data_IF_128898761490
#
_entry.id   IF_128898761490
#
_cell.length_a   1.000
_cell.length_b   1.000
_cell.length_c   1.000
_cell.angle_alpha   90.00
_cell.angle_beta   90.00
_cell.angle_gamma   90.00
#
_symmetry.space_group_name_H-M   'P 1'
#
loop_
_entity.id
_entity.type
_entity.pdbx_description
1 polymer ?
#
# COMPACT_ATOMS: atom_id res chain seq x y z
N UNK A 1 -4.14 -67.07 -29.60
CA UNK A 1 -4.61 -66.15 -30.55
C UNK A 1 -4.58 -64.97 -29.70
N UNK A 2 -3.09 -64.48 -29.45
CA UNK A 2 -3.39 -62.73 -28.66
C UNK A 2 -2.91 -61.62 -29.64
N UNK A 3 -4.16 -61.06 -29.71
CA UNK A 3 -4.20 -59.45 -30.63
C UNK A 3 -3.60 -58.33 -29.26
N UNK A 4 -2.22 -57.81 -29.81
CA UNK A 4 -1.47 -57.11 -28.47
C UNK A 4 -1.37 -55.71 -29.02
N UNK A 5 -3.00 -55.32 -29.24
CA UNK A 5 -3.12 -53.96 -29.57
C UNK A 5 -1.58 -52.87 -29.39
N UNK A 6 -1.23 -52.56 -30.20
CA UNK A 6 -0.45 -51.56 -30.13
C UNK A 6 -0.94 -50.01 -29.74
N UNK A 7 -0.70 -49.64 -28.70
CA UNK A 7 -1.72 -48.40 -28.34
C UNK A 7 -0.66 -47.61 -29.13
N UNK A 8 -0.84 -46.67 -29.97
CA UNK A 8 -0.08 -45.47 -30.09
C UNK A 8 0.77 -44.43 -28.99
N UNK A 9 1.72 -44.13 -29.82
CA UNK A 9 2.69 -43.39 -28.54
C UNK A 9 1.90 -42.16 -28.32
N UNK A 10 1.62 -41.85 -27.03
CA UNK A 10 0.65 -40.08 -26.90
C UNK A 10 2.16 -38.91 -27.32
N UNK A 11 1.82 -37.94 -28.20
CA UNK A 11 2.91 -37.38 -28.16
C UNK A 11 2.76 -36.36 -27.07
N UNK A 12 4.11 -36.20 -26.56
CA UNK A 12 4.61 -35.58 -25.73
C UNK A 12 3.88 -34.00 -25.86
N UNK A 13 2.65 -34.12 -24.44
CA UNK A 13 2.45 -32.42 -24.66
C UNK A 13 3.69 -31.81 -24.66
N UNK A 14 4.12 -30.56 -25.38
CA UNK A 14 4.99 -29.61 -25.75
C UNK A 14 5.28 -28.73 -24.41
N UNK A 15 6.63 -29.41 -23.74
CA UNK A 15 6.85 -29.03 -22.02
C UNK A 15 6.19 -27.65 -22.46
N UNK A 16 5.48 -27.05 -21.55
CA UNK A 16 5.16 -25.30 -20.93
C UNK A 16 6.28 -25.04 -20.66
N UNK A 17 7.83 -24.94 -21.12
CA UNK A 17 8.72 -24.93 -20.42
C UNK A 17 8.89 -23.47 -20.91
N UNK A 18 8.26 -23.13 -21.84
CA UNK A 18 8.42 -21.52 -22.76
C UNK A 18 7.29 -20.59 -22.82
N UNK A 19 6.61 -20.43 -22.33
CA UNK A 19 5.30 -19.68 -21.93
C UNK A 19 5.37 -18.82 -20.30
N UNK A 20 6.67 -18.55 -19.59
CA UNK A 20 6.79 -17.47 -18.72
C UNK A 20 6.79 -16.15 -19.86
N UNK A 21 6.42 -16.37 -20.87
CA UNK A 21 6.13 -14.49 -21.70
C UNK A 21 5.28 -13.95 -20.78
N UNK A 22 5.73 -12.94 -20.06
CA UNK A 22 4.74 -11.82 -19.16
C UNK A 22 3.49 -11.94 -19.40
N UNK A 23 2.58 -12.42 -18.96
CA UNK A 23 1.10 -12.46 -18.91
C UNK A 23 1.00 -10.57 -19.49
N UNK A 24 0.52 -9.97 -20.69
CA UNK A 24 0.28 -9.16 -21.10
C UNK A 24 -1.16 -8.54 -20.40
N UNK A 25 -1.56 -8.77 -19.26
CA UNK A 25 -2.84 -8.48 -18.81
C UNK A 25 -1.84 -8.27 -17.62
N UNK A 26 -1.07 -8.63 -16.96
CA UNK A 26 -0.38 -8.38 -15.50
C UNK A 26 0.57 -7.07 -15.82
N UNK A 27 0.97 -7.55 -16.77
CA UNK A 27 1.99 -6.31 -17.24
C UNK A 27 0.73 -4.83 -17.66
N UNK A 28 -0.44 -5.20 -17.96
CA UNK A 28 -1.51 -4.24 -17.73
C UNK A 28 -1.87 -3.56 -16.62
N UNK A 29 -2.13 -4.82 -15.51
CA UNK A 29 -2.40 -4.49 -13.99
C UNK A 29 -1.32 -3.37 -13.70
N UNK A 30 -0.26 -4.15 -13.72
CA UNK A 30 0.76 -3.13 -13.05
C UNK A 30 1.17 -2.02 -13.57
N UNK A 31 0.89 -1.33 -14.75
CA UNK A 31 1.03 -0.62 -15.29
C UNK A 31 0.03 0.71 -15.03
N UNK A 32 -1.45 -0.07 -14.84
CA UNK A 32 -2.33 0.70 -14.02
C UNK A 32 -2.14 1.46 -12.64
N UNK A 33 -1.89 -0.55 -12.03
CA UNK A 33 -1.36 0.41 -10.58
C UNK A 33 -0.36 1.47 -10.05
N UNK A 34 1.04 1.55 -11.15
CA UNK A 34 1.72 2.75 -11.35
C UNK A 34 1.13 4.16 -11.41
N UNK A 35 0.35 4.13 -12.44
CA UNK A 35 -0.27 5.19 -12.91
C UNK A 35 -1.32 5.55 -11.97
N UNK A 36 -1.98 4.72 -11.06
CA UNK A 36 -2.97 4.98 -10.20
C UNK A 36 -1.95 5.95 -9.05
N UNK A 37 -0.80 5.17 -8.66
CA UNK A 37 -0.55 5.77 -7.49
C UNK A 37 0.78 7.05 -7.93
N UNK A 38 1.26 7.43 -9.37
CA UNK A 38 1.57 8.54 -9.88
C UNK A 38 0.31 9.59 -9.12
N UNK A 39 -0.55 9.27 -10.35
CA UNK A 39 -2.13 10.27 -9.84
C UNK A 39 -2.06 10.67 -8.58
N UNK A 40 -2.71 9.72 -7.90
CA UNK A 40 -3.08 10.25 -6.27
C UNK A 40 -2.30 10.49 -5.55
N UNK A 41 -1.19 9.97 -5.53
CA UNK A 41 -0.08 10.66 -4.33
C UNK A 41 0.46 12.21 -5.49
N UNK A 42 0.29 12.53 -6.57
CA UNK A 42 0.80 13.73 -6.99
C UNK A 42 -0.48 14.97 -6.65
N UNK A 43 -1.43 14.14 -6.66
CA UNK A 43 -2.93 15.45 -6.15
C UNK A 43 -3.01 15.36 -4.91
N UNK A 44 -2.52 13.97 -4.07
CA UNK A 44 -2.41 14.67 -2.01
C UNK A 44 -1.21 15.34 -1.93
N UNK A 45 -0.18 15.20 -2.84
CA UNK A 45 1.33 16.05 -2.58
C UNK A 45 0.48 17.38 -3.00
N UNK A 46 0.24 18.01 -4.18
CA UNK A 46 -0.50 19.70 -4.61
C UNK A 46 -1.98 19.93 -3.67
N UNK A 47 -2.66 18.82 -3.03
CA UNK A 47 -3.68 19.22 -1.94
C UNK A 47 -2.65 19.74 -0.39
N UNK A 48 -1.97 18.86 -0.20
CA UNK A 48 -1.25 19.00 0.72
C UNK A 48 -0.65 20.31 1.24
N UNK A 49 0.80 20.45 -0.28
CA UNK A 49 1.07 21.96 -0.10
C UNK A 49 0.57 23.28 -0.71
N UNK A 50 -0.72 22.95 -1.06
CA UNK A 50 -1.87 23.99 -1.16
C UNK A 50 -2.94 24.26 0.42
N UNK A 51 -2.30 23.64 1.48
CA UNK A 51 -2.96 23.57 3.02
C UNK A 51 -4.26 22.99 2.77
N UNK A 52 -4.56 22.05 1.74
CA UNK A 52 -5.97 21.33 1.56
C UNK A 52 -6.38 20.53 2.36
N UNK A 53 -5.34 20.01 3.17
CA UNK A 53 -5.72 18.76 3.41
C UNK A 53 -6.35 18.56 4.99
N UNK A 54 -7.39 19.27 5.70
CA UNK A 54 -7.86 19.18 6.57
C UNK A 54 -6.83 19.73 7.76
N UNK A 55 -6.24 20.36 8.42
CA UNK A 55 -5.19 21.13 9.27
C UNK A 55 -5.01 20.12 10.22
N UNK A 56 -6.24 20.53 11.18
CA UNK A 56 -6.18 19.91 12.07
C UNK A 56 -6.15 18.35 12.16
N UNK A 57 -6.87 17.53 11.24
CA UNK A 57 -7.37 16.21 11.73
C UNK A 57 -5.82 15.76 10.82
N UNK A 58 -5.29 16.10 9.70
CA UNK A 58 -4.52 15.31 9.15
C UNK A 58 -2.45 15.75 10.44
N UNK A 59 -2.89 16.49 11.12
CA UNK A 59 -1.70 17.28 11.91
C UNK A 59 -1.87 16.40 13.09
N UNK A 60 -3.27 15.80 13.50
CA UNK A 60 -3.12 15.24 14.70
C UNK A 60 -3.02 13.59 14.26
N UNK A 61 -3.55 13.13 13.05
CA UNK A 61 -3.21 11.61 12.93
C UNK A 61 -1.30 11.67 12.30
N UNK A 62 -0.74 12.87 11.86
CA UNK A 62 1.12 12.60 11.51
C UNK A 62 1.44 12.57 13.22
N UNK A 63 0.77 13.83 13.94
CA UNK A 63 1.56 13.68 15.13
C UNK A 63 1.28 12.67 16.20
N UNK A 64 0.30 11.64 16.11
CA UNK A 64 0.36 9.76 16.59
C UNK A 64 1.42 9.57 16.24
N UNK A 65 1.45 9.12 14.88
CA UNK A 65 2.07 8.76 13.79
C UNK A 65 3.79 8.59 13.80
N UNK A 66 4.03 10.19 14.45
CA UNK A 66 5.18 10.25 14.50
C UNK A 66 5.60 10.47 15.66
N UNK A 67 4.60 10.29 17.24
CA UNK A 67 5.30 10.08 18.38
C UNK A 67 5.25 9.00 18.61
N UNK A 68 4.38 8.12 17.74
CA UNK A 68 4.76 6.57 18.03
C UNK A 68 5.86 6.16 17.89
N UNK A 69 6.65 6.60 16.36
CA UNK A 69 7.92 6.22 15.91
C UNK A 69 9.05 6.27 16.90
N UNK A 70 8.62 7.60 17.92
CA UNK A 70 9.36 7.49 19.10
C UNK A 70 9.00 7.13 20.34
N UNK A 71 8.28 5.92 20.38
CA UNK A 71 8.00 5.17 22.00
C UNK A 71 7.05 6.06 22.65
N UNK A 72 6.29 7.29 21.93
CA UNK A 72 5.25 7.87 22.37
C UNK A 72 3.97 7.19 21.74
N UNK A 73 3.50 6.11 22.16
CA UNK A 73 2.13 5.55 21.79
C UNK A 73 0.54 6.45 21.32
N UNK A 74 0.75 6.25 20.12
CA UNK A 74 -0.36 7.39 19.36
C UNK A 74 -0.90 8.54 20.13
N UNK A 75 0.15 9.24 20.73
CA UNK A 75 0.66 10.88 21.40
C UNK A 75 0.25 11.52 20.49
N UNK A 76 -1.18 12.66 20.61
CA UNK A 76 -1.36 13.93 19.97
C UNK A 76 -1.44 15.33 20.50
N UNK A 77 -1.65 16.32 20.13
CA UNK A 77 -1.90 17.45 20.65
C UNK A 77 -3.18 18.16 20.41
N UNK A 78 -4.57 17.64 21.28
CA UNK A 78 -6.11 18.18 20.95
C UNK A 78 -6.03 19.50 21.86
N UNK A 79 -6.50 20.54 21.57
CA UNK A 79 -6.92 21.80 22.17
C UNK A 79 -5.44 22.41 22.94
N UNK A 80 -4.73 22.15 22.76
CA UNK A 80 -3.04 22.86 23.21
C UNK A 80 -2.95 21.77 24.55
N UNK A 81 -3.42 20.31 24.27
CA UNK A 81 -2.90 20.03 25.42
C UNK A 81 -2.39 18.39 25.30
N UNK A 82 -0.91 17.89 25.73
CA UNK A 82 -0.99 16.64 25.06
C UNK A 82 -1.63 15.63 26.06
N UNK A 83 -2.52 14.91 24.80
CA UNK A 83 -3.64 13.70 24.74
C UNK A 83 -3.42 13.07 24.36
N UNK A 84 -3.78 11.36 24.26
CA UNK A 84 -4.07 10.34 23.35
C UNK A 84 -5.13 10.33 22.34
N UNK A 85 -4.33 9.52 21.54
CA UNK A 85 -5.79 9.81 20.13
C UNK A 85 -6.64 8.59 20.85
N UNK A 86 -6.70 7.95 21.10
CA UNK A 86 -7.29 6.67 22.27
C UNK A 86 -8.79 7.76 22.66
N UNK A 87 -8.57 8.65 23.17
CA UNK A 87 -9.61 9.63 23.62
C UNK A 87 -11.09 9.51 22.96
N UNK A 88 -10.74 9.75 21.51
CA UNK A 88 -11.85 10.11 20.18
C UNK A 88 -12.09 9.12 19.47
N UNK A 89 -10.60 8.02 18.96
CA UNK A 89 -10.45 7.44 17.74
C UNK A 89 -9.45 5.93 18.54
N UNK A 90 -10.23 4.75 18.55
CA UNK A 90 -9.21 3.83 18.62
C UNK A 90 -8.62 3.25 17.45
N UNK A 91 -7.46 3.70 16.66
CA UNK A 91 -6.60 3.40 15.65
C UNK A 91 -5.31 3.41 15.81
N UNK A 92 -5.11 1.64 16.66
CA UNK A 92 -3.62 1.23 16.91
C UNK A 92 -2.82 0.71 15.46
N UNK A 93 -3.78 0.81 14.47
CA UNK A 93 -2.64 0.95 13.15
C UNK A 93 -1.86 2.11 12.87
N UNK A 94 -2.14 3.40 13.40
CA UNK A 94 -1.14 4.08 13.39
C UNK A 94 0.43 3.97 13.95
N UNK A 95 0.06 3.34 14.71
CA UNK A 95 1.75 3.05 15.68
C UNK A 95 2.39 1.84 14.78
N UNK A 96 1.69 0.88 14.17
CA UNK A 96 2.18 0.30 13.78
C UNK A 96 2.83 0.68 11.72
N UNK A 97 1.94 1.41 11.51
CA UNK A 97 2.57 2.17 10.05
C UNK A 97 3.91 3.51 10.85
N UNK A 98 4.11 3.51 11.88
CA UNK A 98 5.01 4.54 12.41
C UNK A 98 6.54 4.64 11.76
N UNK A 99 6.89 3.25 11.70
CA UNK A 99 8.49 3.51 11.35
C UNK A 99 8.26 3.60 9.79
N UNK A 100 7.43 3.98 9.31
CA UNK A 100 7.44 4.55 7.65
C UNK A 100 7.86 6.47 7.97
N UNK A 101 7.71 6.67 9.20
CA UNK A 101 8.83 7.90 9.59
C UNK A 101 9.89 7.90 9.70
N UNK A 102 10.45 7.11 9.71
CA UNK A 102 12.15 6.59 10.04
C UNK A 102 13.39 6.56 8.41
N UNK A 103 12.07 6.36 7.82
CA UNK A 103 12.38 6.67 5.92
C UNK A 103 12.12 7.53 5.62
N UNK A 104 11.52 8.72 5.93
CA UNK A 104 10.95 9.69 5.17
C UNK A 104 9.92 10.57 6.45
N UNK A 105 10.73 11.47 6.80
CA UNK A 105 9.55 12.60 7.78
C UNK A 105 9.35 13.29 7.46
N UNK A 106 8.11 13.30 6.84
CA UNK A 106 7.06 14.02 6.22
C UNK A 106 5.76 13.51 6.04
N UNK A 107 4.72 14.35 6.36
CA UNK A 107 3.44 13.65 6.26
C UNK A 107 2.99 13.42 4.98
N UNK A 108 3.63 13.60 3.64
CA UNK A 108 3.33 13.23 2.24
C UNK A 108 3.83 11.58 2.69
N UNK A 109 4.86 11.22 3.17
CA UNK A 109 5.20 9.63 3.41
C UNK A 109 3.94 9.34 3.76
N UNK A 110 3.08 9.48 4.61
CA UNK A 110 1.93 9.00 5.27
C UNK A 110 0.51 8.73 3.84
N UNK A 111 0.64 10.21 3.34
CA UNK A 111 -0.55 10.04 1.89
C UNK A 111 0.03 9.31 1.20
N UNK A 112 1.57 8.83 0.56
CA UNK A 112 1.68 7.80 -0.25
C UNK A 112 1.75 6.87 0.27
N UNK A 113 2.01 5.91 1.23
CA UNK A 113 1.50 4.94 1.90
C UNK A 113 0.13 4.73 1.54
N UNK A 114 -1.06 5.40 1.63
CA UNK A 114 -2.62 5.35 1.95
C UNK A 114 -2.63 4.97 0.54
N UNK A 115 -1.92 5.61 -0.71
CA UNK A 115 -2.37 5.77 -2.06
C UNK A 115 -1.46 4.29 -2.32
N UNK A 116 -0.65 4.06 -1.86
CA UNK A 116 0.07 2.41 -2.31
C UNK A 116 -0.39 1.07 -1.76
N UNK A 117 -1.11 1.80 -0.01
CA UNK A 117 -2.04 0.29 0.67
C UNK A 117 -3.31 0.23 -0.20
N UNK A 118 -3.75 1.18 -0.81
CA UNK A 118 -5.20 1.10 -1.35
C UNK A 118 -4.87 0.57 -2.90
N UNK A 119 -3.95 0.75 -3.59
CA UNK A 119 -3.59 0.31 -4.83
C UNK A 119 -2.86 -1.10 -4.58
N UNK A 120 -2.21 -1.44 -3.80
CA UNK A 120 -1.90 -2.78 -3.10
C UNK A 120 -3.85 -4.36 -3.08
N UNK A 121 -4.33 -3.51 -2.79
CA UNK A 121 -5.99 -4.13 -2.69
C UNK A 121 -6.33 -4.65 -4.34
N UNK A 122 -5.78 -4.26 -5.12
CA UNK A 122 -6.15 -4.98 -6.59
C UNK A 122 -5.39 -6.49 -6.43
N UNK A 123 -4.42 -6.57 -6.08
CA UNK A 123 -4.14 -7.81 -5.95
C UNK A 123 -4.41 -9.15 -5.09
N UNK A 124 -4.76 -10.27 -5.91
CA UNK A 124 -5.67 -11.28 -5.88
C UNK A 124 -5.06 -12.44 -4.71
#
# INVERSE_FOLDING_TARGET
MISRLLRPARPARPTALFSAVVDPYRLLLLAAIVLYILIFAGLAFDLHNGMRTHRSDLGQIAQAVWNSSRGRFVEMTDNGFVATRLTDHVEPILALISPVLWFWEDVKALLLLQVVVVAVGVWP
#
